data_IF_706277144184
#
_entry.id   IF_706277144184
#
_cell.length_a   1.000
_cell.length_b   1.000
_cell.length_c   1.000
_cell.angle_alpha   90.00
_cell.angle_beta   90.00
_cell.angle_gamma   90.00
#
_symmetry.space_group_name_H-M   'P 1'
#
loop_
_entity.id
_entity.type
_entity.pdbx_description
1 polymer ?
#
# COMPACT_ATOMS: atom_id res chain seq x y z
N UNK A 1 28.59 15.24 -10.38
CA UNK A 1 27.58 16.02 -10.39
C UNK A 1 26.89 16.07 -8.69
N UNK A 2 26.56 17.48 -7.92
CA UNK A 2 25.77 17.17 -6.98
C UNK A 2 24.98 17.15 -7.24
N UNK A 3 23.88 16.70 -6.25
CA UNK A 3 22.51 15.84 -5.93
C UNK A 3 22.42 16.33 -4.76
N UNK A 4 21.08 17.63 -4.48
CA UNK A 4 20.98 18.11 -3.56
C UNK A 4 19.70 18.65 -3.30
N UNK A 5 18.91 18.24 -1.95
CA UNK A 5 17.61 18.12 -1.78
C UNK A 5 17.24 19.28 -1.07
N UNK A 6 16.23 20.51 -1.27
CA UNK A 6 16.04 21.51 -0.38
C UNK A 6 14.73 21.26 0.06
N UNK A 7 14.77 21.49 1.48
CA UNK A 7 12.83 21.13 2.41
C UNK A 7 12.98 22.57 2.78
N UNK A 8 11.74 23.47 2.35
CA UNK A 8 11.37 24.38 3.09
C UNK A 8 9.79 24.03 3.65
N UNK A 9 10.17 24.49 5.22
CA UNK A 9 8.50 24.29 6.21
C UNK A 9 8.47 25.70 7.11
N UNK A 10 8.78 26.76 6.14
CA UNK A 10 8.74 27.61 7.08
C UNK A 10 7.32 28.45 7.16
N UNK A 11 6.31 27.79 5.89
CA UNK A 11 4.73 27.83 6.29
C UNK A 11 4.60 26.95 7.07
N UNK A 12 3.39 26.93 8.09
CA UNK A 12 2.58 26.05 8.48
C UNK A 12 1.97 24.93 7.85
N UNK A 13 1.02 25.44 7.08
CA UNK A 13 0.15 24.92 6.01
C UNK A 13 0.67 24.27 4.41
N UNK A 14 2.44 24.45 4.34
CA UNK A 14 3.10 24.12 3.07
C UNK A 14 4.22 23.61 3.28
N UNK A 15 4.25 22.59 3.05
CA UNK A 15 5.70 21.87 2.75
C UNK A 15 6.58 21.69 1.17
N UNK A 16 7.35 21.76 0.92
CA UNK A 16 8.57 21.94 -0.41
C UNK A 16 9.36 21.32 -0.04
N UNK A 17 9.81 20.30 -1.11
CA UNK A 17 10.75 19.92 -1.33
C UNK A 17 11.01 19.80 -2.85
N UNK A 18 12.30 20.26 -3.26
CA UNK A 18 13.11 20.42 -4.35
C UNK A 18 14.17 19.72 -4.46
N UNK A 19 14.50 18.23 -5.30
CA UNK A 19 15.63 18.48 -5.65
C UNK A 19 16.40 18.69 -7.15
N UNK A 20 17.49 19.27 -6.62
CA UNK A 20 18.32 20.14 -7.30
C UNK A 20 19.71 19.66 -7.88
N UNK A 21 19.52 18.99 -9.24
CA UNK A 21 21.18 18.81 -9.77
C UNK A 21 21.98 19.84 -10.21
N UNK A 22 23.47 20.32 -10.09
CA UNK A 22 23.87 21.16 -10.79
C UNK A 22 23.41 22.90 -10.99
N UNK A 23 22.06 22.66 -9.61
CA UNK A 23 21.78 24.45 -10.41
C UNK A 23 20.39 24.28 -10.22
N UNK A 24 19.74 22.68 -11.18
CA UNK A 24 19.14 22.75 -12.45
C UNK A 24 17.56 21.88 -10.82
N UNK A 25 16.22 22.36 -11.15
CA UNK A 25 15.95 21.51 -10.72
C UNK A 25 15.18 20.55 -11.72
N UNK A 26 15.06 19.50 -10.76
CA UNK A 26 14.83 18.04 -11.52
C UNK A 26 13.53 17.73 -10.78
N UNK A 27 12.97 17.79 -9.58
CA UNK A 27 11.76 17.44 -9.15
C UNK A 27 11.15 18.27 -7.70
N UNK A 28 10.26 18.60 -8.19
CA UNK A 28 9.39 19.71 -6.77
C UNK A 28 8.19 18.64 -6.63
N UNK A 29 8.20 18.53 -5.03
CA UNK A 29 7.06 18.35 -4.35
C UNK A 29 6.47 19.36 -3.19
N UNK A 30 5.17 19.88 -3.43
CA UNK A 30 4.45 20.50 -2.65
C UNK A 30 3.22 19.60 -1.85
N UNK A 31 3.44 19.94 -0.52
CA UNK A 31 2.43 19.20 0.49
C UNK A 31 1.69 20.13 0.94
N UNK A 32 0.52 20.54 1.10
CA UNK A 32 -0.12 21.30 1.81
C UNK A 32 -1.21 20.74 3.12
N UNK A 33 -0.92 21.09 4.61
CA UNK A 33 -1.74 20.38 5.22
C UNK A 33 -3.00 20.57 5.05
N UNK A 34 -3.89 21.49 4.61
CA UNK A 34 -5.34 22.05 4.46
C UNK A 34 -5.42 20.59 3.05
N UNK A 35 -5.14 20.58 2.52
CA UNK A 35 -5.31 19.44 1.32
C UNK A 35 -4.49 18.13 1.44
N UNK A 36 -4.50 17.70 2.69
CA UNK A 36 -3.91 15.97 3.33
C UNK A 36 -4.53 15.35 1.99
N UNK A 37 -3.39 14.55 1.71
CA UNK A 37 -3.12 13.49 0.72
C UNK A 37 -3.84 11.89 1.47
N UNK A 38 -5.00 11.47 1.28
CA UNK A 38 -5.30 10.43 2.14
C UNK A 38 -4.55 8.99 1.23
N UNK A 39 -4.01 9.23 0.29
CA UNK A 39 -3.10 8.43 -0.37
C UNK A 39 -2.09 7.10 0.09
N UNK A 40 -2.45 5.92 -0.16
CA UNK A 40 -1.65 5.26 0.91
C UNK A 40 -2.05 5.16 2.39
N UNK A 41 -2.75 6.62 3.29
CA UNK A 41 -3.32 6.00 4.51
C UNK A 41 -3.89 4.91 4.58
N UNK A 42 -3.79 4.07 5.75
CA UNK A 42 -4.75 2.85 6.07
C UNK A 42 -5.83 2.78 7.24
N UNK A 43 -7.19 2.98 7.36
CA UNK A 43 -7.92 2.56 7.91
C UNK A 43 -8.64 1.55 8.45
N UNK A 44 -9.49 1.29 9.72
CA UNK A 44 -10.23 0.66 9.82
C UNK A 44 -11.65 1.07 9.67
N UNK A 45 -12.30 0.35 8.56
CA UNK A 45 -13.33 1.34 8.03
C UNK A 45 -14.52 0.24 8.26
N UNK A 46 -15.62 0.36 8.17
CA UNK A 46 -17.15 0.11 8.74
C UNK A 46 -17.88 0.01 7.21
N UNK A 47 -18.23 -1.45 7.06
CA UNK A 47 -19.28 -1.56 5.26
C UNK A 47 -20.46 -0.90 5.85
N UNK A 48 -20.74 0.22 5.22
CA UNK A 48 -21.68 0.87 5.35
C UNK A 48 -23.72 0.59 3.86
N UNK A 49 -22.82 0.19 2.90
CA UNK A 49 -23.21 -0.39 1.53
C UNK A 49 -22.76 -1.39 1.17
N UNK A 50 -23.75 -2.32 -0.01
CA UNK A 50 -22.94 -2.77 -1.09
C UNK A 50 -23.48 -3.19 -1.99
N UNK A 51 -23.48 -2.52 -3.03
CA UNK A 51 -23.62 -2.43 -4.52
C UNK A 51 -23.62 -4.06 -5.40
N UNK A 52 -24.23 -4.76 -5.35
CA UNK A 52 -24.03 -6.23 -6.63
C UNK A 52 -24.13 -5.46 -7.83
N UNK A 53 -24.86 -4.53 -7.91
CA UNK A 53 -25.29 -4.54 -9.52
C UNK A 53 -23.12 -3.92 -10.37
N UNK A 54 -22.93 -3.70 -9.39
CA UNK A 54 -21.16 -2.91 -10.01
C UNK A 54 -20.16 -3.72 -8.75
N UNK A 55 -20.59 -4.38 -8.29
CA UNK A 55 -19.19 -5.61 -6.98
C UNK A 55 -18.59 -4.75 -6.46
N UNK A 56 -19.31 -3.52 -6.03
CA UNK A 56 -18.57 -3.02 -5.16
C UNK A 56 -19.15 -2.68 -3.97
N UNK A 57 -18.08 -2.12 -2.54
CA UNK A 57 -18.73 -1.65 -1.21
C UNK A 57 -18.80 -0.48 -1.07
N UNK A 58 -19.48 0.21 -0.51
CA UNK A 58 -19.00 1.52 0.45
C UNK A 58 -18.63 1.50 1.69
N UNK A 59 -17.76 2.49 2.06
CA UNK A 59 -16.82 1.97 3.08
C UNK A 59 -16.64 3.29 4.57
N UNK A 60 -17.63 3.48 5.42
CA UNK A 60 -17.07 4.37 6.17
C UNK A 60 -15.47 4.12 6.82
N UNK A 61 -14.95 5.16 6.69
CA UNK A 61 -13.28 5.41 6.66
C UNK A 61 -13.21 6.97 7.74
N UNK A 62 -14.41 7.33 8.22
CA UNK A 62 -14.20 8.24 9.47
C UNK A 62 -13.94 9.97 8.27
N UNK A 63 -14.02 9.54 6.97
CA UNK A 63 -14.30 10.99 6.20
C UNK A 63 -15.21 11.75 5.73
N UNK A 64 -15.56 12.80 5.67
CA UNK A 64 -16.41 13.02 4.87
C UNK A 64 -17.72 12.15 3.83
N UNK A 65 -16.69 11.71 3.17
CA UNK A 65 -17.18 10.70 1.82
C UNK A 65 -16.93 9.35 2.08
N UNK A 66 -17.81 8.51 1.87
CA UNK A 66 -17.46 6.90 2.02
C UNK A 66 -16.62 6.58 1.39
N UNK A 67 -15.73 5.61 1.54
CA UNK A 67 -14.10 5.07 0.25
C UNK A 67 -15.48 4.15 -0.18
N UNK A 68 -14.84 3.98 -1.40
CA UNK A 68 -15.26 2.69 -3.15
C UNK A 68 -14.19 1.50 -2.66
N UNK A 69 -14.71 0.56 -2.82
CA UNK A 69 -14.23 -0.76 -2.63
C UNK A 69 -14.53 -1.92 -3.56
N UNK A 70 -13.91 -2.44 -5.01
CA UNK A 70 -14.42 -3.12 -5.62
C UNK A 70 -13.80 -4.43 -5.62
N UNK A 71 -14.68 -5.60 -6.25
CA UNK A 71 -14.40 -6.68 -5.87
C UNK A 71 -13.20 -7.02 -6.18
N UNK A 72 -12.79 -6.29 -7.39
CA UNK A 72 -10.75 -6.40 -7.85
C UNK A 72 -10.07 -6.45 -6.77
N UNK A 73 -9.86 -5.28 -5.75
CA UNK A 73 -9.75 -4.63 -4.59
C UNK A 73 -9.59 -5.26 -3.49
N UNK A 74 -10.54 -6.53 -3.10
CA UNK A 74 -11.06 -7.41 -2.10
C UNK A 74 -9.57 -8.49 -2.46
N UNK A 75 -9.11 -8.71 -1.05
CA UNK A 75 -8.03 -9.67 -0.96
C UNK A 75 -8.89 -11.29 -0.61
N UNK A 76 -8.45 -12.12 -1.29
CA UNK A 76 -9.29 -13.46 -0.99
C UNK A 76 -9.48 -14.06 0.70
N UNK A 77 -8.66 -13.41 1.62
CA UNK A 77 -9.05 -13.54 2.98
C UNK A 77 -10.53 -13.37 3.65
N UNK A 78 -10.94 -12.58 2.95
CA UNK A 78 -12.39 -11.91 2.87
C UNK A 78 -13.52 -12.79 2.56
N UNK A 79 -13.09 -13.88 1.24
CA UNK A 79 -13.86 -14.66 0.39
C UNK A 79 -14.61 -15.66 1.66
N UNK A 80 -15.62 -16.09 1.37
CA UNK A 80 -16.57 -17.06 1.82
C UNK A 80 -16.03 -18.48 1.97
N UNK A 81 -15.15 -18.49 3.14
CA UNK A 81 -14.78 -19.73 3.63
C UNK A 81 -12.87 -19.31 4.34
N UNK A 82 -12.90 -18.09 3.57
CA UNK A 82 -11.25 -17.42 3.68
C UNK A 82 -10.81 -17.60 4.76
N UNK A 83 -9.69 -17.82 4.93
CA UNK A 83 -8.47 -18.05 6.49
C UNK A 83 -8.20 -16.99 6.95
N UNK A 84 -7.67 -16.44 7.57
CA UNK A 84 -7.36 -15.26 7.72
C UNK A 84 -5.97 -15.07 7.57
N UNK A 85 -5.33 -16.38 7.34
CA UNK A 85 -4.36 -16.43 6.94
C UNK A 85 -4.03 -16.86 5.45
N UNK A 86 -5.10 -16.54 4.53
CA UNK A 86 -4.89 -16.65 3.24
C UNK A 86 -3.81 -15.54 2.29
N UNK A 87 -3.21 -16.37 1.87
CA UNK A 87 -2.02 -15.89 1.11
C UNK A 87 -2.10 -16.18 -0.48
N UNK A 88 -2.48 -15.15 -0.74
CA UNK A 88 -2.53 -14.89 -2.29
C UNK A 88 -0.19 -14.59 -3.16
N UNK A 89 -0.30 -14.62 -4.11
CA UNK A 89 0.78 -14.65 -4.74
C UNK A 89 1.19 -13.47 -5.56
N UNK A 90 2.30 -12.53 -5.01
CA UNK A 90 2.91 -11.37 -6.06
C UNK A 90 2.54 -11.45 -7.33
N UNK A 91 1.63 -10.71 -8.05
CA UNK A 91 1.99 -10.95 -9.39
C UNK A 91 0.60 -11.78 -10.04
N UNK A 92 0.03 -12.56 -9.11
CA UNK A 92 -0.82 -13.72 -9.31
C UNK A 92 -2.16 -13.33 -8.80
N UNK A 93 -2.60 -12.38 -8.82
CA UNK A 93 -4.01 -11.72 -7.86
C UNK A 93 -5.29 -13.26 -9.08
N UNK A 94 -6.58 -13.58 -8.61
CA UNK A 94 -7.53 -14.17 -8.83
C UNK A 94 -7.70 -13.25 -10.00
N UNK A 95 -8.60 -13.89 -11.36
CA UNK A 95 -9.45 -13.22 -12.29
C UNK A 95 -10.79 -13.05 -11.46
N UNK A 96 -11.01 -12.00 -12.00
CA UNK A 96 -12.35 -11.10 -11.74
C UNK A 96 -13.53 -12.34 -12.07
N UNK A 97 -13.66 -13.29 -12.92
CA UNK A 97 -14.94 -14.13 -13.42
C UNK A 97 -14.72 -15.00 -12.08
N UNK A 98 -13.60 -15.37 -11.34
CA UNK A 98 -13.03 -17.05 -10.68
C UNK A 98 -13.65 -16.01 -9.26
N UNK A 99 -13.97 -14.87 -8.64
CA UNK A 99 -14.01 -13.90 -7.42
C UNK A 99 -15.40 -14.55 -7.36
N UNK A 100 -15.88 -14.34 -6.05
CA UNK A 100 -17.36 -15.16 -5.73
C UNK A 100 -18.00 -13.36 -5.47
N UNK A 101 -19.07 -13.71 -5.76
CA UNK A 101 -19.97 -11.69 -5.97
C UNK A 101 -19.84 -11.51 -4.44
N UNK A 102 -19.33 -10.06 -4.89
CA UNK A 102 -19.14 -9.04 -2.86
C UNK A 102 -19.75 -9.22 -1.99
N UNK A 103 -21.19 -9.67 -2.33
CA UNK A 103 -22.11 -9.45 -1.06
C UNK A 103 -22.07 -10.96 -0.52
N UNK A 104 -21.51 -11.27 -1.48
CA UNK A 104 -21.07 -13.04 -0.57
C UNK A 104 -20.25 -13.00 0.44
N UNK A 105 -19.21 -11.94 0.33
CA UNK A 105 -17.47 -11.52 1.13
C UNK A 105 -18.25 -11.23 2.12
N UNK A 106 -18.82 -9.71 2.03
CA UNK A 106 -18.94 -8.65 2.58
C UNK A 106 -20.39 -8.42 3.33
N UNK A 107 -20.69 -7.97 4.84
CA UNK A 107 -21.87 -7.86 5.14
C UNK A 107 -21.50 -6.14 5.87
N UNK A 108 -23.14 -5.63 5.14
CA UNK A 108 -23.36 -4.46 6.23
C UNK A 108 -22.79 -4.33 7.79
N UNK A 109 -22.51 -3.25 8.11
CA UNK A 109 -22.00 -3.33 9.73
C UNK A 109 -20.64 -3.65 9.68
N UNK A 110 -20.31 -4.60 9.17
CA UNK A 110 -18.80 -5.51 8.93
C UNK A 110 -17.72 -4.66 9.05
N UNK A 111 -16.70 -4.36 9.88
CA UNK A 111 -15.21 -4.08 9.43
C UNK A 111 -14.52 -4.79 8.98
N UNK A 112 -13.49 -3.75 8.69
CA UNK A 112 -12.74 -3.86 7.58
C UNK A 112 -11.29 -2.80 7.26
N UNK A 113 -9.76 -3.38 7.21
CA UNK A 113 -8.88 -2.83 6.63
C UNK A 113 -8.98 -2.91 5.26
N UNK A 114 -8.54 -1.30 5.27
CA UNK A 114 -8.19 -0.94 3.63
C UNK A 114 -7.18 0.17 3.84
N UNK A 115 -6.81 0.28 2.46
CA UNK A 115 -5.81 1.35 2.12
C UNK A 115 -6.40 2.41 0.94
N UNK A 116 -6.52 3.32 0.90
CA UNK A 116 -6.62 4.40 -0.04
C UNK A 116 -5.82 4.39 -1.29
N UNK A 117 -5.88 4.10 -2.18
CA UNK A 117 -5.39 4.02 -3.61
C UNK A 117 -5.34 5.33 -4.61
N UNK A 118 -6.44 5.79 -4.09
CA UNK A 118 -6.86 7.13 -5.05
C UNK A 118 -7.73 8.13 -4.33
N UNK A 119 -7.23 9.15 -4.16
CA UNK A 119 -8.27 10.44 -3.67
C UNK A 119 -9.66 10.23 -4.31
N UNK A 120 -10.50 11.16 -4.01
CA UNK A 120 -11.77 11.14 -4.23
C UNK A 120 -11.89 12.68 -5.34
N UNK A 121 -12.74 12.10 -6.08
CA UNK A 121 -12.50 13.56 -7.03
C UNK A 121 -14.14 14.03 -6.62
N UNK A 122 -14.07 15.88 -6.17
CA UNK A 122 -15.42 15.94 -6.29
C UNK A 122 -16.80 15.34 -5.76
N UNK A 123 -17.39 14.69 -6.04
CA UNK A 123 -18.48 13.90 -5.20
C UNK A 123 -18.28 12.90 -4.84
N UNK A 124 -17.27 12.17 -5.30
CA UNK A 124 -16.64 10.52 -5.24
C UNK A 124 -15.78 10.73 -4.02
N UNK A 125 -16.44 9.76 -3.90
CA UNK A 125 -15.12 9.47 -2.17
C UNK A 125 -14.17 8.67 -2.92
N UNK A 126 -12.68 8.52 -1.91
CA UNK A 126 -12.05 7.56 -2.18
C UNK A 126 -11.51 6.57 -2.97
N UNK A 127 -10.71 5.91 -3.82
CA UNK A 127 -10.78 4.29 -3.86
C UNK A 127 -10.34 3.60 -3.12
N UNK A 128 -10.69 2.67 -2.74
CA UNK A 128 -9.99 1.83 -1.62
C UNK A 128 -9.70 0.48 -2.04
N UNK A 129 -8.36 -0.19 -1.00
CA UNK A 129 -7.97 -1.79 -1.73
C UNK A 129 -7.88 -2.25 -0.23
N UNK A 130 -7.97 -3.67 -0.20
CA UNK A 130 -7.35 -4.60 1.36
C UNK A 130 -6.35 -4.90 0.44
N UNK A 131 -5.34 -4.62 -0.52
CA UNK A 131 -4.12 -5.35 -0.74
C UNK A 131 -3.42 -3.87 -0.38
N UNK A 132 -3.01 -4.09 1.36
CA UNK A 132 -1.94 -3.13 1.75
C UNK A 132 -0.43 -3.10 0.90
N UNK A 133 -0.68 -1.78 1.10
CA UNK A 133 1.46 -2.04 0.42
C UNK A 133 2.04 -0.74 1.10
N UNK A 134 3.02 -1.58 1.92
CA UNK A 134 4.18 -0.90 2.81
C UNK A 134 5.07 -0.61 1.92
N UNK A 135 5.06 0.80 1.40
CA UNK A 135 6.61 1.41 0.61
C UNK A 135 7.77 1.50 1.61
N UNK A 136 8.89 1.14 1.56
CA UNK A 136 10.19 1.64 2.25
C UNK A 136 10.77 2.05 1.23
N UNK A 137 12.08 2.33 1.16
CA UNK A 137 12.97 2.60 0.20
C UNK A 137 13.10 1.82 -0.90
N UNK A 138 14.00 0.83 -0.58
CA UNK A 138 13.88 -0.10 -1.60
C UNK A 138 12.82 -1.30 -1.84
N UNK A 139 12.03 -1.51 -0.86
CA UNK A 139 11.11 -2.43 -1.04
C UNK A 139 9.97 -1.95 -0.76
N UNK A 140 9.11 -2.52 -1.24
CA UNK A 140 7.32 -2.57 -0.81
C UNK A 140 6.97 -3.98 -0.39
N UNK A 141 6.46 -3.82 1.00
CA UNK A 141 5.92 -4.77 2.03
C UNK A 141 4.31 -4.98 1.49
N UNK A 142 3.87 -6.23 1.39
CA UNK A 142 2.71 -6.52 1.06
C UNK A 142 2.41 -7.70 1.94
N UNK A 143 1.27 -7.34 2.84
CA UNK A 143 0.74 -8.33 3.95
C UNK A 143 -0.28 -8.87 3.45
N UNK A 144 -0.49 -10.32 4.28
CA UNK A 144 -0.85 -11.57 3.34
C UNK A 144 -0.40 -11.82 2.14
N UNK A 145 0.42 -11.61 1.73
CA UNK A 145 0.96 -12.25 0.23
C UNK A 145 2.05 -12.79 0.11
N UNK A 146 2.49 -13.96 -0.48
CA UNK A 146 3.80 -14.77 -0.45
C UNK A 146 4.39 -14.19 -1.61
N UNK A 147 5.63 -14.68 -1.42
CA UNK A 147 6.86 -14.74 -2.94
C UNK A 147 7.66 -13.26 -2.57
N UNK A 148 8.26 -12.88 -3.61
CA UNK A 148 8.44 -11.48 -3.95
C UNK A 148 8.65 -11.28 -5.73
N UNK A 149 8.19 -10.36 -5.96
CA UNK A 149 8.78 -9.41 -7.22
C UNK A 149 9.80 -8.40 -7.41
N UNK A 150 10.42 -8.51 -8.65
CA UNK A 150 10.70 -7.00 -8.98
C UNK A 150 10.40 -6.22 -9.81
N UNK A 151 10.95 -5.28 -9.35
CA UNK A 151 9.64 -3.74 -10.36
C UNK A 151 10.05 -4.38 -12.25
N UNK A 152 9.01 -3.90 -12.49
CA UNK A 152 9.41 -4.49 -14.32
C UNK A 152 10.33 -3.12 -14.96
N UNK A 153 10.47 -2.03 -14.38
CA UNK A 153 11.40 -0.98 -14.58
C UNK A 153 12.40 -0.95 -14.21
N UNK A 154 13.27 -2.73 -14.00
CA UNK A 154 14.20 -2.80 -13.90
C UNK A 154 14.35 -4.02 -15.23
N UNK A 155 15.17 -3.18 -16.15
CA UNK A 155 15.18 -4.29 -17.46
C UNK A 155 16.28 -5.05 -17.53
N UNK A 156 17.09 -4.37 -16.94
CA UNK A 156 18.41 -5.28 -16.80
C UNK A 156 18.32 -6.67 -16.45
N UNK A 157 18.56 -7.90 -17.05
CA UNK A 157 18.03 -8.85 -16.59
C UNK A 157 19.31 -9.68 -15.38
N UNK A 158 20.41 -9.09 -15.59
CA UNK A 158 21.53 -9.32 -14.75
C UNK A 158 21.73 -9.08 -13.54
N UNK A 159 21.15 -7.69 -13.31
CA UNK A 159 20.81 -6.82 -12.04
C UNK A 159 18.98 -7.56 -11.40
N UNK A 160 18.42 -7.97 -12.39
CA UNK A 160 17.19 -8.68 -11.59
C UNK A 160 18.02 -9.87 -10.97
N UNK A 161 18.49 -10.52 -11.82
CA UNK A 161 19.18 -12.03 -10.76
C UNK A 161 20.01 -11.57 -9.80
N UNK A 162 20.74 -10.58 -9.88
CA UNK A 162 22.00 -10.13 -8.53
C UNK A 162 21.10 -9.66 -7.32
N UNK A 163 19.88 -8.73 -7.44
CA UNK A 163 18.94 -8.10 -6.64
C UNK A 163 17.85 -9.77 -5.89
N UNK A 164 17.69 -10.69 -6.91
CA UNK A 164 16.59 -11.71 -6.68
C UNK A 164 17.92 -12.67 -5.31
N UNK A 165 18.86 -12.98 -6.21
CA UNK A 165 20.06 -13.50 -4.92
C UNK A 165 20.27 -12.60 -3.98
N UNK A 166 20.39 -11.36 -3.58
CA UNK A 166 20.55 -10.07 -2.87
C UNK A 166 19.36 -10.94 -1.33
N UNK A 167 17.96 -10.83 -2.23
CA UNK A 167 16.86 -10.74 -1.68
C UNK A 167 16.32 -11.97 -1.25
N UNK A 168 17.50 -13.44 -1.62
CA UNK A 168 16.75 -14.68 -1.08
C UNK A 168 17.54 -15.47 0.23
N UNK A 169 18.84 -14.44 -0.07
CA UNK A 169 20.15 -14.39 1.43
C UNK A 169 19.26 -13.75 2.24
N UNK A 170 18.37 -12.59 2.17
CA UNK A 170 18.06 -11.98 3.20
C UNK A 170 16.95 -12.69 4.07
N UNK A 171 16.47 -13.05 5.56
CA UNK A 171 15.72 -13.46 6.06
C UNK A 171 14.56 -12.50 5.96
N UNK A 172 13.87 -12.99 5.16
CA UNK A 172 12.34 -11.66 4.87
C UNK A 172 11.61 -12.34 6.32
N UNK A 173 10.66 -11.46 6.23
CA UNK A 173 9.69 -12.00 7.63
C UNK A 173 8.26 -12.78 7.18
N UNK A 174 8.20 -14.50 7.42
CA UNK A 174 7.37 -14.93 7.15
C UNK A 174 5.67 -14.53 6.67
N UNK A 175 4.71 -14.68 5.74
CA UNK A 175 3.59 -14.34 5.63
C UNK A 175 3.04 -13.03 4.97
N UNK A 176 4.10 -12.61 4.37
CA UNK A 176 4.14 -11.13 3.76
C UNK A 176 5.03 -11.58 2.16
N UNK A 177 4.56 -10.54 1.13
CA UNK A 177 5.27 -10.49 -0.13
C UNK A 177 6.48 -9.11 -0.48
N UNK A 178 6.80 -9.19 -0.98
CA UNK A 178 7.70 -7.92 -0.99
C UNK A 178 7.55 -7.76 -2.61
N UNK A 179 7.96 -6.44 -2.99
CA UNK A 179 7.95 -6.02 -4.39
C UNK A 179 9.82 -5.14 -4.19
N UNK A 180 10.86 -5.58 -4.82
CA UNK A 180 12.06 -4.68 -5.07
C UNK A 180 11.52 -3.72 -6.13
N UNK A 181 12.03 -2.40 -5.51
CA UNK A 181 11.19 -1.18 -6.54
C UNK A 181 12.50 -1.12 -7.16
N UNK A 182 12.41 0.21 -8.13
CA UNK A 182 13.49 0.51 -8.98
C UNK A 182 14.29 1.11 -8.62
N UNK A 183 14.13 1.91 -7.15
CA UNK A 183 14.71 2.86 -6.27
C UNK A 183 16.13 1.23 -5.36
N UNK A 184 15.98 0.07 -5.68
CA UNK A 184 16.44 -0.91 -5.26
C UNK A 184 17.73 -1.22 -5.98
N UNK A 185 17.62 -0.29 -7.26
CA UNK A 185 18.52 -1.15 -8.48
C UNK A 185 19.88 -0.38 -7.82
N UNK A 186 20.85 -1.36 -7.34
CA UNK A 186 22.62 -1.04 -7.15
C UNK A 186 22.23 -1.01 -5.51
N UNK A 187 21.10 -1.92 -4.69
CA UNK A 187 20.97 -1.77 -3.65
C UNK A 187 21.98 -3.18 -3.00
N UNK A 188 22.70 -2.98 -1.88
CA UNK A 188 23.35 -3.77 -1.27
C UNK A 188 22.62 -4.82 -0.64
N UNK A 189 23.01 -5.90 -0.18
CA UNK A 189 22.45 -6.66 1.15
C UNK A 189 22.36 -6.00 2.52
N UNK A 190 22.95 -5.53 2.90
CA UNK A 190 22.79 -4.26 3.89
C UNK A 190 21.53 -3.33 3.85
N UNK A 191 21.42 -3.14 2.85
CA UNK A 191 20.43 -1.91 2.33
C UNK A 191 19.16 -2.62 2.77
N UNK A 192 18.84 -3.98 1.72
CA UNK A 192 17.80 -4.54 1.79
C UNK A 192 17.49 -4.93 3.17
N UNK A 193 18.10 -5.29 3.56
CA UNK A 193 17.96 -5.94 5.47
C UNK A 193 17.50 -4.78 6.12
N UNK A 194 18.24 -3.58 5.85
CA UNK A 194 17.94 -2.27 6.56
C UNK A 194 16.21 -2.33 6.34
N UNK A 195 15.93 -2.14 5.20
CA UNK A 195 14.21 -1.75 4.90
C UNK A 195 13.51 -2.98 5.20
N UNK A 196 13.93 -4.24 5.02
CA UNK A 196 12.96 -4.91 5.75
C UNK A 196 13.15 -5.25 7.22
N UNK A 197 13.57 -4.74 8.19
CA UNK A 197 13.45 -4.52 9.56
C UNK A 197 12.72 -3.09 9.62
N UNK A 198 12.98 -2.09 8.58
CA UNK A 198 11.89 -1.17 9.17
C UNK A 198 10.58 -1.19 8.66
N UNK A 199 10.36 -2.13 7.62
CA UNK A 199 8.86 -2.25 7.33
C UNK A 199 8.54 -3.58 8.36
N UNK A 200 9.36 -4.45 8.86
CA UNK A 200 8.42 -5.17 9.87
C UNK A 200 8.35 -4.32 11.31
N UNK A 201 8.93 -3.54 11.17
CA UNK A 201 8.45 -2.53 12.56
C UNK A 201 7.51 -1.91 12.17
N UNK A 202 7.43 -1.04 11.32
CA UNK A 202 5.93 -0.40 10.84
C UNK A 202 4.60 -1.32 10.67
N UNK A 203 4.89 -2.53 10.14
CA UNK A 203 3.79 -3.17 10.18
C UNK A 203 2.92 -4.23 11.24
N UNK A 204 4.42 -4.10 12.29
CA UNK A 204 3.95 -4.77 13.95
C UNK A 204 3.37 -3.59 14.27
N UNK A 205 3.45 -2.05 14.22
CA UNK A 205 2.89 -0.84 14.83
C UNK A 205 1.11 -0.49 14.02
N UNK A 206 1.06 -1.08 12.88
CA UNK A 206 -0.38 -1.21 12.33
C UNK A 206 -0.78 -2.13 12.71
N UNK A 207 -0.36 -3.19 12.92
CA UNK A 207 -0.89 -4.83 13.51
C UNK A 207 -2.09 -4.15 14.87
N UNK A 208 -0.72 -3.67 16.04
CA UNK A 208 -0.80 -3.31 17.01
C UNK A 208 -2.40 -2.46 17.03
N UNK A 209 -2.18 -1.62 16.22
CA UNK A 209 -3.31 -0.48 15.99
C UNK A 209 -5.23 -1.11 15.62
N UNK A 210 -4.31 -1.74 14.68
CA UNK A 210 -5.51 -2.83 13.96
C UNK A 210 -6.50 -3.57 15.24
N UNK A 211 -5.38 -4.03 16.14
CA UNK A 211 -6.10 -4.34 17.18
C UNK A 211 -6.88 -3.57 17.80
N UNK A 212 -6.49 -2.16 18.09
CA UNK A 212 -6.76 -1.14 19.36
C UNK A 212 -7.58 -0.32 19.03
N UNK A 213 -7.73 0.04 17.81
CA UNK A 213 -8.57 1.31 17.22
C UNK A 213 -9.97 1.17 17.02
N UNK A 214 -10.74 1.44 16.90
CA UNK A 214 -12.36 1.50 16.90
C UNK A 214 -12.38 1.76 15.03
N UNK A 215 -13.47 1.30 14.60
CA UNK A 215 -14.01 1.50 13.27
C UNK A 215 -14.92 2.73 13.62
N UNK A 216 -15.09 3.54 12.58
CA UNK A 216 -14.69 4.28 11.77
C UNK A 216 -12.80 4.66 11.81
N UNK A 217 -11.75 5.02 11.51
CA UNK A 217 -10.28 5.97 11.97
C UNK A 217 -9.63 5.34 10.98
N UNK A 218 -8.54 6.06 11.23
CA UNK A 218 -6.83 5.83 10.60
C UNK A 218 -6.11 5.12 11.65
N UNK A 219 -5.61 4.25 10.66
CA UNK A 219 -4.27 3.30 11.89
C UNK A 219 -3.20 4.04 11.52
#
# INVERSE_FOLDING_TARGET
MAREMLINVAEREECRVAVVEDTKLEELYVERSSVGTHVGSIYKGRIVNIESGIQAAFIDIGTEKNGFLHISDLHPRYFPGGKKDALEVIGRRQALKDRPPIQNCLRRGQEIVVQVTKEGLKTKGPTLSTYLALAGKHLVMMPWMKNYGISHKIEDEEERKRLAGVFDECKAPKGHGFIIRTAGEGASKKDIQADLKYLDRLWRAIEARMESEKAPGEI
#
